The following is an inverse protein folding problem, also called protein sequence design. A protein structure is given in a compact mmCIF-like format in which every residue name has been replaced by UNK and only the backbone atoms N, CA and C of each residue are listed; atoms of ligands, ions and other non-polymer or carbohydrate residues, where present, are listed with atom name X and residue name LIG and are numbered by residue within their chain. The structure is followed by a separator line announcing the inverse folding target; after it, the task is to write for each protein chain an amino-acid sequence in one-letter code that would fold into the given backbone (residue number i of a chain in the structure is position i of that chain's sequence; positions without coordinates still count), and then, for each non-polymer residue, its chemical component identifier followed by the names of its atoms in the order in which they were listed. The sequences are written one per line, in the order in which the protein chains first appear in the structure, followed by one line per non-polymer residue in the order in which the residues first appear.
data_IF_780128312883
#
_entry.id   IF_780128312883
#
_cell.length_a   1.000
_cell.length_b   1.000
_cell.length_c   1.000
_cell.angle_alpha   90.00
_cell.angle_beta   90.00
_cell.angle_gamma   90.00
#
_symmetry.space_group_name_H-M   'P 1'
#
loop_
_entity.id
_entity.type
_entity.pdbx_description
1 polymer ?
#
# COMPACT_ATOMS: atom_id res chain seq x y z
N UNK A 1 -7.02 32.02 10.48
CA UNK A 1 -6.61 30.19 11.07
C UNK A 1 -5.52 29.38 10.92
N UNK A 2 -4.46 30.51 10.26
CA UNK A 2 -3.41 29.84 9.29
C UNK A 2 -2.17 29.74 10.45
N UNK A 3 -1.45 30.13 11.08
CA UNK A 3 -0.31 29.94 12.14
C UNK A 3 -0.16 28.99 12.72
N UNK A 4 -0.69 28.48 13.54
CA UNK A 4 -0.85 27.48 14.37
C UNK A 4 -1.35 25.86 13.82
N UNK A 5 -2.11 26.14 12.52
CA UNK A 5 -2.08 24.80 11.77
C UNK A 5 -1.07 24.47 11.34
N UNK A 6 -0.29 25.75 10.49
CA UNK A 6 0.91 25.36 9.66
C UNK A 6 2.33 24.83 10.68
N UNK A 7 2.24 25.13 11.54
CA UNK A 7 3.45 24.63 12.89
C UNK A 7 3.42 23.25 12.93
N UNK A 8 2.08 22.56 12.58
CA UNK A 8 1.89 21.01 13.23
C UNK A 8 2.34 20.36 11.67
N UNK A 9 1.74 21.27 11.09
CA UNK A 9 2.18 20.53 9.07
C UNK A 9 3.26 20.38 8.84
N UNK A 10 3.99 21.24 9.36
CA UNK A 10 5.84 21.34 9.35
C UNK A 10 6.34 20.83 10.20
N UNK A 11 6.13 20.05 11.52
CA UNK A 11 6.84 19.20 11.98
C UNK A 11 5.81 17.59 12.05
N UNK A 12 4.84 17.43 11.21
CA UNK A 12 4.52 16.14 10.39
C UNK A 12 5.21 15.88 9.32
N UNK A 13 5.81 16.78 8.28
CA UNK A 13 6.83 17.14 7.17
C UNK A 13 7.74 16.42 7.69
N UNK A 14 8.40 17.29 8.51
CA UNK A 14 10.23 16.95 9.01
C UNK A 14 10.03 15.64 9.79
N UNK A 15 8.76 14.60 10.25
CA UNK A 15 9.24 13.51 11.15
C UNK A 15 9.06 12.70 10.04
N UNK A 16 7.89 12.66 9.04
CA UNK A 16 8.00 11.57 7.60
C UNK A 16 9.02 11.63 6.84
N UNK A 17 9.99 12.88 6.64
CA UNK A 17 11.24 12.77 6.14
C UNK A 17 12.35 11.93 6.92
N UNK A 18 12.28 11.87 8.08
CA UNK A 18 13.35 11.25 9.32
C UNK A 18 12.49 9.70 9.21
N UNK A 19 11.64 9.31 9.00
CA UNK A 19 11.06 7.98 8.74
C UNK A 19 9.89 7.46 10.51
N UNK A 20 9.32 8.50 10.68
CA UNK A 20 8.82 8.28 11.88
C UNK A 20 7.67 7.52 11.26
N UNK A 21 7.11 6.34 11.77
CA UNK A 21 6.22 5.58 11.64
C UNK A 21 4.68 6.04 12.08
N UNK A 22 4.65 6.71 12.93
CA UNK A 22 3.43 7.38 13.20
C UNK A 22 2.97 8.93 12.58
N UNK A 23 3.66 9.38 12.29
CA UNK A 23 3.87 10.98 11.54
C UNK A 23 3.59 10.37 9.90
N UNK A 24 4.32 9.25 9.49
CA UNK A 24 3.78 8.25 7.86
C UNK A 24 2.43 8.18 8.11
N UNK A 25 1.74 7.17 9.15
CA UNK A 25 0.32 6.78 9.27
C UNK A 25 -0.04 8.21 9.25
N UNK A 26 -0.01 8.89 9.95
CA UNK A 26 -0.96 10.28 9.96
C UNK A 26 -1.15 11.04 8.48
N UNK A 27 0.47 10.98 7.86
CA UNK A 27 0.23 11.78 6.21
C UNK A 27 -0.51 11.04 5.68
N UNK A 28 -0.76 9.56 5.84
CA UNK A 28 -1.49 8.84 4.60
C UNK A 28 -2.77 8.52 4.86
N UNK A 29 -2.95 9.03 6.07
CA UNK A 29 -4.54 9.20 6.87
C UNK A 29 -5.07 10.40 5.94
N UNK A 30 -4.39 11.98 5.92
CA UNK A 30 -4.17 12.36 5.60
C UNK A 30 -5.32 12.55 4.16
N UNK A 31 -4.06 12.09 3.46
CA UNK A 31 -4.31 11.61 1.91
C UNK A 31 -5.72 10.34 1.20
N UNK A 32 -6.18 9.30 2.92
CA UNK A 32 -6.93 9.02 2.20
C UNK A 32 -8.36 9.65 2.72
N UNK A 33 -8.19 10.65 3.37
CA UNK A 33 -9.17 11.11 3.77
C UNK A 33 -10.48 11.80 3.27
N UNK A 34 -11.57 12.23 3.00
CA UNK A 34 -12.56 12.62 1.92
C UNK A 34 -12.95 14.00 2.67
N UNK A 35 -12.33 14.09 3.72
CA UNK A 35 -13.05 15.97 4.16
C UNK A 35 -12.14 16.78 4.14
N UNK A 36 -12.48 17.88 3.35
CA UNK A 36 -12.00 18.93 2.60
C UNK A 36 -11.18 19.46 3.24
N UNK A 37 -11.14 19.74 4.56
CA UNK A 37 -9.63 20.20 5.51
C UNK A 37 -8.52 19.09 5.80
N UNK A 38 -8.93 18.07 5.57
CA UNK A 38 -7.81 16.81 5.14
C UNK A 38 -7.61 16.70 4.66
N UNK A 39 -7.88 16.96 3.19
CA UNK A 39 -7.54 17.32 1.64
C UNK A 39 -7.02 18.45 1.14
N UNK A 40 -6.77 19.73 1.92
CA UNK A 40 -6.06 20.63 2.23
C UNK A 40 -4.74 20.55 2.63
N UNK A 41 -4.97 19.70 3.99
CA UNK A 41 -3.73 19.49 4.86
C UNK A 41 -2.71 18.73 3.60
N UNK A 42 -3.51 17.31 3.25
CA UNK A 42 -2.28 16.66 2.29
C UNK A 42 -2.21 16.86 1.18
N UNK A 43 -2.68 18.09 0.57
CA UNK A 43 -1.97 19.09 -0.38
C UNK A 43 -1.02 19.67 0.00
N UNK A 44 -0.93 20.50 0.73
CA UNK A 44 -0.01 21.20 1.63
C UNK A 44 1.06 19.85 1.70
N UNK A 45 1.26 19.08 2.70
CA UNK A 45 1.82 18.18 2.84
C UNK A 45 2.70 17.19 1.95
N UNK A 46 1.70 17.13 0.66
CA UNK A 46 2.55 16.25 -0.61
C UNK A 46 3.23 17.66 -1.32
N UNK A 47 2.99 18.51 -1.34
CA UNK A 47 3.32 19.27 -2.12
C UNK A 47 5.07 20.27 -2.08
N UNK A 48 5.01 20.40 -0.54
CA UNK A 48 6.23 20.42 0.39
C UNK A 48 6.94 19.18 0.56
N UNK A 49 6.86 18.38 0.32
CA UNK A 49 7.81 16.63 0.01
C UNK A 49 7.55 16.54 -1.31
N UNK A 50 7.36 17.22 -2.49
CA UNK A 50 7.51 17.00 -3.82
C UNK A 50 9.07 16.17 -4.36
N UNK A 51 9.83 17.29 -4.08
CA UNK A 51 11.20 17.09 -4.66
C UNK A 51 12.38 15.75 -3.23
N UNK A 52 12.07 15.28 -2.24
CA UNK A 52 12.15 14.37 -1.28
C UNK A 52 11.91 13.19 -1.57
N UNK A 53 11.51 12.71 -2.67
CA UNK A 53 10.89 10.93 -2.98
C UNK A 53 12.04 10.40 -3.28
N UNK A 54 12.51 9.51 -2.61
CA UNK A 54 13.86 8.30 -3.00
C UNK A 54 13.05 7.53 -3.40
N UNK A 55 13.25 6.76 -4.88
CA UNK A 55 13.24 5.97 -5.45
C UNK A 55 13.17 4.63 -4.98
N UNK A 56 11.66 3.91 -4.54
CA UNK A 56 11.46 3.04 -4.02
C UNK A 56 10.93 1.62 -5.22
N UNK A 57 11.38 0.43 -5.11
CA UNK A 57 11.15 -0.75 -5.97
C UNK A 57 9.86 -0.68 -5.39
N UNK A 58 9.07 -0.89 -6.65
CA UNK A 58 6.90 -0.70 -6.25
C UNK A 58 6.76 -2.40 -6.77
N UNK A 59 6.18 -3.35 -6.15
CA UNK A 59 5.77 -4.64 -6.42
C UNK A 59 4.39 -4.97 -5.94
N UNK A 60 3.35 -4.58 -7.06
CA UNK A 60 1.89 -5.13 -7.32
C UNK A 60 1.71 -6.72 -6.80
N UNK A 61 1.25 -6.79 -6.06
CA UNK A 61 0.25 -8.24 -5.77
C UNK A 61 -1.01 -8.70 -5.38
N UNK A 62 -1.01 -9.11 -6.77
CA UNK A 62 -2.74 -9.76 -6.92
C UNK A 62 -2.84 -11.55 -7.12
N UNK A 63 -4.29 -12.13 -6.98
CA UNK A 63 -4.44 -13.66 -6.96
C UNK A 63 -5.66 -13.80 -6.25
N UNK A 64 -6.46 -14.47 -6.56
CA UNK A 64 -7.48 -15.34 -5.62
C UNK A 64 -7.17 -14.73 -3.99
N UNK A 65 -8.57 -14.82 -3.66
CA UNK A 65 -8.61 -14.84 -2.14
C UNK A 65 -8.44 -16.33 -1.48
N UNK A 66 -7.61 -16.37 -0.48
CA UNK A 66 -7.01 -17.82 -0.12
C UNK A 66 -5.68 -17.94 -0.56
N UNK A 67 -5.13 -17.74 -1.87
CA UNK A 67 -4.04 -18.28 -2.47
C UNK A 67 -2.89 -18.31 -1.48
N UNK A 68 -3.20 -17.17 -0.76
CA UNK A 68 -1.32 -17.24 0.61
C UNK A 68 -0.53 -15.99 0.09
N UNK A 69 -1.61 -14.67 -0.26
CA UNK A 69 -0.62 -13.59 -0.69
C UNK A 69 0.04 -13.19 0.81
N UNK A 70 -0.88 -12.79 1.37
CA UNK A 70 -0.39 -12.75 3.19
C UNK A 70 0.55 -13.56 3.68
N UNK A 71 0.82 -14.56 3.44
CA UNK A 71 1.36 -15.13 4.04
C UNK A 71 3.03 -14.91 3.11
N UNK A 72 2.82 -15.05 2.24
CA UNK A 72 3.78 -14.81 0.72
C UNK A 72 4.74 -13.11 1.41
N UNK A 73 3.79 -12.55 1.43
CA UNK A 73 4.37 -10.60 1.63
C UNK A 73 5.03 -11.16 3.31
N UNK A 74 4.28 -11.66 4.58
CA UNK A 74 4.74 -11.92 5.38
C UNK A 74 6.81 -12.69 5.48
N UNK A 75 6.84 -13.82 4.40
CA UNK A 75 7.86 -14.56 4.70
C UNK A 75 8.91 -13.64 3.91
N UNK A 76 8.25 -13.30 2.66
CA UNK A 76 9.45 -12.11 1.88
C UNK A 76 10.07 -10.96 2.41
N UNK A 77 9.18 -10.48 3.18
CA UNK A 77 8.89 -8.96 3.84
C UNK A 77 10.28 -9.64 5.26
N UNK A 78 10.00 -10.43 5.70
CA UNK A 78 10.63 -10.67 7.05
C UNK A 78 12.33 -11.11 6.38
N UNK A 79 12.48 -11.68 5.45
CA UNK A 79 13.70 -11.85 4.22
C UNK A 79 14.54 -10.73 4.73
N UNK A 80 13.54 -9.60 3.86
CA UNK A 80 14.35 -8.37 3.42
C UNK A 80 14.84 -7.39 4.44
N UNK A 81 13.61 -7.81 5.55
CA UNK A 81 14.22 -7.03 6.48
C UNK A 81 15.25 -7.09 7.57
N UNK A 82 15.36 -8.40 7.32
CA UNK A 82 16.76 -9.46 8.24
C UNK A 82 17.73 -8.37 6.80
N UNK A 83 17.89 -8.55 6.22
CA UNK A 83 18.90 -8.35 5.00
C UNK A 83 18.79 -6.45 5.02
N UNK A 84 18.51 -5.85 6.32
CA UNK A 84 18.76 -4.88 6.48
C UNK A 84 18.03 -3.44 5.75
N UNK A 85 16.93 -3.99 4.87
CA UNK A 85 15.99 -3.40 3.60
C UNK A 85 14.45 -2.94 4.86
N UNK A 86 13.95 -1.71 4.34
CA UNK A 86 12.90 -1.13 4.94
C UNK A 86 11.94 -1.44 3.76
N UNK A 87 10.88 -1.70 4.57
CA UNK A 87 9.62 -2.10 3.44
C UNK A 87 8.46 -1.58 3.98
N UNK A 88 7.47 -1.40 2.83
CA UNK A 88 6.15 -1.25 3.02
C UNK A 88 5.13 -1.77 2.62
N UNK A 89 3.88 -2.24 3.28
CA UNK A 89 2.81 -2.95 2.66
C UNK A 89 1.72 -2.18 2.54
N UNK A 90 1.20 -1.83 1.64
CA UNK A 90 -0.08 -1.00 1.48
C UNK A 90 -1.42 -2.51 0.63
N UNK A 91 -2.14 -2.22 1.39
CA UNK A 91 -3.07 -3.85 1.72
C UNK A 91 -4.51 -2.73 1.11
N UNK A 92 -4.70 -3.06 -0.30
CA UNK A 92 -5.51 -2.48 -0.67
C UNK A 92 -7.29 -2.94 -0.47
N UNK A 93 -8.08 -3.15 0.54
CA UNK A 93 -9.47 -3.64 0.73
C UNK A 93 -10.46 -2.72 0.04
N UNK A 94 -11.49 -3.33 -0.63
CA UNK A 94 -12.00 -3.13 -1.80
C UNK A 94 -13.75 -2.88 -0.61
N UNK A 95 -13.45 -3.85 0.28
CA UNK A 95 -14.45 -4.46 0.96
C UNK A 95 -14.36 -3.73 2.55
N UNK A 96 -13.59 -3.00 2.85
CA UNK A 96 -13.60 -2.08 4.08
C UNK A 96 -14.60 -1.27 4.24
N UNK A 97 -14.87 -1.09 2.72
CA UNK A 97 -16.09 0.08 2.81
C UNK A 97 -17.24 -0.09 3.56
N UNK A 98 -17.76 -1.58 4.02
CA UNK A 98 -18.81 -1.71 4.17
C UNK A 98 -19.02 -2.42 5.71
N UNK A 99 -17.91 -2.65 5.72
CA UNK A 99 -17.82 -3.44 7.28
C UNK A 99 -16.62 -3.07 8.24
N UNK A 100 -16.46 -1.90 8.76
CA UNK A 100 -15.48 -1.25 9.85
C UNK A 100 -14.35 -2.42 10.55
N UNK A 101 -14.33 -3.58 9.82
CA UNK A 101 -13.64 -5.11 10.80
C UNK A 101 -12.37 -4.86 9.85
N UNK A 102 -12.20 -4.65 8.44
CA UNK A 102 -11.01 -4.92 8.43
C UNK A 102 -9.84 -4.65 8.30
N UNK A 103 -9.42 -3.65 9.23
CA UNK A 103 -8.71 -3.05 9.31
C UNK A 103 -7.36 -4.00 10.56
N UNK A 104 -8.20 -4.44 11.41
CA UNK A 104 -7.54 -5.65 12.03
C UNK A 104 -7.25 -6.98 11.61
N UNK A 105 -7.88 -7.26 10.46
CA UNK A 105 -7.96 -8.55 10.10
C UNK A 105 -6.31 -8.59 9.30
N UNK A 106 -6.15 -7.29 8.64
CA UNK A 106 -4.47 -7.39 7.91
C UNK A 106 -3.13 -7.44 8.60
N UNK A 107 -3.51 -6.61 9.94
CA UNK A 107 -2.04 -6.68 10.63
C UNK A 107 -2.33 -8.10 11.53
N UNK A 108 -3.15 -8.81 11.53
CA UNK A 108 -3.42 -10.18 12.27
C UNK A 108 -2.54 -11.46 11.42
N UNK A 109 -2.89 -11.20 10.27
CA UNK A 109 -2.27 -11.93 8.91
C UNK A 109 -1.01 -11.83 8.66
N UNK A 110 -0.53 -10.96 8.98
CA UNK A 110 1.25 -10.40 8.90
C UNK A 110 1.82 -9.97 10.39
N UNK A 111 1.28 -10.93 11.27
CA UNK A 111 2.14 -10.74 12.42
C UNK A 111 3.36 -10.48 12.95
N UNK A 112 4.42 -11.02 12.04
CA UNK A 112 5.49 -11.35 12.82
C UNK A 112 6.11 -10.55 11.83
N UNK A 113 5.77 -9.79 10.71
CA UNK A 113 6.31 -8.66 10.33
C UNK A 113 5.97 -7.25 10.75
N UNK A 114 4.59 -7.59 10.97
CA UNK A 114 4.24 -5.93 11.85
C UNK A 114 4.82 -5.96 12.82
N UNK A 115 5.86 -6.48 13.64
CA UNK A 115 6.58 -6.24 14.84
C UNK A 115 8.34 -5.52 14.42
N UNK A 116 8.36 -5.84 13.24
CA UNK A 116 10.24 -5.40 12.83
C UNK A 116 10.05 -3.76 12.25
N UNK A 117 10.91 -3.35 12.92
CA UNK A 117 11.14 -2.40 12.97
C UNK A 117 11.48 -1.45 11.75
N UNK A 118 11.90 -2.31 10.72
CA UNK A 118 12.06 -1.99 8.95
C UNK A 118 10.76 -1.97 8.63
N UNK A 119 9.44 -2.65 9.00
CA UNK A 119 8.64 -2.67 8.42
C UNK A 119 7.30 -2.18 8.09
N UNK A 120 6.78 -1.69 7.76
CA UNK A 120 5.05 -0.56 7.68
C UNK A 120 4.24 -1.25 7.11
N UNK A 121 3.03 -1.51 7.98
CA UNK A 121 2.29 -1.75 6.89
C UNK A 121 0.75 -1.44 7.20
N UNK A 122 0.29 -0.84 6.28
CA UNK A 122 -0.83 0.30 5.73
C UNK A 122 -2.02 -0.53 5.58
N UNK A 123 -3.49 -1.20 5.94
CA UNK A 123 -4.37 -1.25 5.49
C UNK A 123 -5.45 0.27 4.71
N UNK A 124 -5.41 -0.42 3.54
CA UNK A 124 -5.95 1.56 3.12
C UNK A 124 -7.48 0.89 2.61
N UNK A 125 -8.45 1.60 3.25
CA UNK A 125 -9.78 1.56 2.94
C UNK A 125 -10.00 2.07 1.59
N UNK A 126 -10.51 1.32 0.85
CA UNK A 126 -11.52 1.50 -0.72
C UNK A 126 -12.74 2.02 -0.56
N UNK A 127 -12.45 3.19 -0.04
CA UNK A 127 -13.90 4.20 -0.67
C UNK A 127 -13.61 4.92 -1.45
N UNK A 128 -14.73 4.61 -2.34
CA UNK A 128 -14.99 5.62 -3.46
C UNK A 128 -14.73 4.88 -4.74
N UNK A 129 -14.66 5.77 -5.72
CA UNK A 129 -14.22 5.75 -7.18
C UNK A 129 -12.54 5.09 -7.77
N UNK A 130 -12.53 3.58 -8.80
CA UNK A 130 -10.76 3.16 -9.22
C UNK A 130 -10.21 4.65 -9.13
N UNK A 131 -10.78 6.01 -9.90
CA UNK A 131 -9.75 7.01 -9.49
C UNK A 131 -9.69 7.73 -8.34
N UNK A 132 -10.20 7.85 -7.56
CA UNK A 132 -10.17 8.09 -5.95
C UNK A 132 -9.27 6.94 -5.80
N UNK A 133 -9.48 5.67 -5.52
CA UNK A 133 -8.51 4.81 -4.99
C UNK A 133 -7.15 4.91 -5.61
N UNK A 134 -6.82 5.10 -7.31
CA UNK A 134 -5.81 5.20 -7.49
C UNK A 134 -4.74 6.38 -7.40
N UNK A 135 -5.55 7.16 -7.09
CA UNK A 135 -5.13 8.86 -6.21
C UNK A 135 -4.20 8.33 -4.93
N UNK A 136 -4.86 7.91 -4.07
CA UNK A 136 -4.91 7.56 -2.78
C UNK A 136 -3.65 6.62 -2.89
N UNK A 137 -3.54 5.57 -3.36
CA UNK A 137 -2.57 4.56 -3.69
C UNK A 137 -1.36 5.36 -3.92
N UNK A 138 -1.27 6.02 -5.17
CA UNK A 138 0.09 6.91 -5.84
C UNK A 138 0.55 8.00 -4.88
N UNK A 139 -0.10 8.46 -3.82
CA UNK A 139 0.00 9.96 -2.74
C UNK A 139 0.72 8.79 -1.31
N UNK A 140 0.21 7.53 -1.19
CA UNK A 140 0.72 6.46 -0.35
C UNK A 140 1.92 6.07 -0.89
N UNK A 141 2.36 5.64 -1.58
CA UNK A 141 3.32 5.67 -2.22
C UNK A 141 4.72 6.00 -1.80
N UNK A 142 4.45 7.17 -2.63
CA UNK A 142 4.99 8.72 -2.47
C UNK A 142 5.42 9.15 -0.90
N UNK A 143 4.45 8.91 0.23
CA UNK A 143 5.13 9.43 1.46
C UNK A 143 5.47 8.21 2.14
N UNK A 144 5.34 6.76 1.56
CA UNK A 144 6.18 5.73 1.96
C UNK A 144 7.79 6.23 1.52
N UNK A 145 8.28 6.19 0.25
CA UNK A 145 8.91 6.79 -0.53
C UNK A 145 9.98 8.25 0.13
N UNK A 146 9.60 9.07 0.29
CA UNK A 146 9.91 10.26 1.21
C UNK A 146 10.00 9.68 2.62
N UNK A 147 9.68 8.61 3.51
CA UNK A 147 10.10 8.20 4.65
C UNK A 147 10.75 7.27 4.64
N UNK A 148 11.53 6.95 3.39
CA UNK A 148 12.77 6.17 2.83
C UNK A 148 12.54 4.63 2.99
N UNK A 149 11.20 4.15 2.86
CA UNK A 149 11.38 2.45 1.94
C UNK A 149 11.78 2.36 1.18
N UNK A 150 12.80 1.37 0.85
CA UNK A 150 13.13 1.10 -0.52
C UNK A 150 12.59 0.05 -1.39
N UNK A 151 11.77 -0.70 -0.60
CA UNK A 151 10.59 -1.34 -1.04
C UNK A 151 9.02 -1.59 -1.39
N UNK A 152 8.33 -1.21 -1.80
CA UNK A 152 6.49 -0.88 -1.87
C UNK A 152 6.46 -2.33 -1.92
N UNK A 153 5.33 -2.87 -1.41
CA UNK A 153 4.36 -4.23 -1.61
C UNK A 153 3.00 -3.33 -1.62
N UNK A 154 2.26 -3.73 -2.68
CA UNK A 154 1.02 -2.76 -3.23
C UNK A 154 0.26 -4.36 -3.20
N UNK A 155 -0.22 -4.98 -1.97
CA UNK A 155 -1.51 -6.20 -1.99
C UNK A 155 -2.86 -5.65 -2.62
N UNK A 156 -3.60 -6.46 -3.51
CA UNK A 156 -4.86 -6.18 -3.95
C UNK A 156 -5.51 -7.46 -3.13
N UNK A 157 -6.83 -7.38 -3.45
CA UNK A 157 -7.91 -8.50 -2.77
C UNK A 157 -8.36 -9.62 -3.82
N UNK A 158 -8.05 -8.83 -5.25
CA UNK A 158 -8.13 -10.03 -6.61
C UNK A 158 -9.25 -10.81 -7.17
N UNK A 159 -10.06 -9.48 -6.57
CA UNK A 159 -11.63 -9.30 -7.44
C UNK A 159 -12.24 -8.47 -7.70
N UNK A 160 -11.73 -7.51 -8.22
CA UNK A 160 -11.76 -6.10 -9.01
C UNK A 160 -11.13 -5.55 -9.98
N UNK A 161 -11.13 -3.87 -10.17
CA UNK A 161 -10.89 -3.36 -11.49
C UNK A 161 -9.50 -2.68 -10.60
N UNK A 162 -8.99 -2.93 -9.31
CA UNK A 162 -7.73 -1.81 -8.87
C UNK A 162 -6.63 -3.03 -9.69
N UNK A 163 -6.77 -4.34 -9.89
CA UNK A 163 -5.42 -4.87 -10.14
C UNK A 163 -4.60 -3.72 -11.34
N UNK A 164 -5.78 -3.71 -12.75
CA UNK A 164 -4.80 -2.73 -13.32
C UNK A 164 -4.57 -1.57 -12.92
N UNK A 165 -5.46 -1.25 -12.21
CA UNK A 165 -4.65 0.52 -11.76
C UNK A 165 -3.22 -0.13 -10.70
N UNK A 166 -3.04 -1.03 -10.09
CA UNK A 166 -2.10 -0.96 -9.16
C UNK A 166 -0.75 -1.98 -10.19
N UNK A 167 -1.14 -2.54 -11.08
CA UNK A 167 0.19 -2.70 -12.12
C UNK A 167 0.39 -1.35 -12.99
N UNK A 168 -0.39 -0.64 -13.13
CA UNK A 168 0.22 1.21 -13.75
C UNK A 168 1.26 2.19 -12.87
N UNK A 169 1.07 1.32 -11.75
CA UNK A 169 1.84 2.50 -10.53
C UNK A 169 3.06 1.64 -9.66
N UNK A 170 3.41 0.11 -10.32
CA UNK A 170 3.71 -0.57 -9.63
C UNK A 170 4.81 -0.94 -11.07
N UNK A 171 6.28 -1.12 -10.61
CA UNK A 171 7.87 -1.41 -10.96
C UNK A 171 7.24 -3.04 -11.91
N UNK A 172 7.17 -4.28 -10.98
CA UNK A 172 6.56 -5.40 -11.32
C UNK A 172 5.29 -5.56 -10.49
N UNK A 173 4.45 -6.72 -11.23
CA UNK A 173 3.28 -6.98 -11.09
C UNK A 173 3.47 -8.47 -11.20
N UNK A 174 2.98 -8.81 -9.73
CA UNK A 174 2.87 -10.71 -9.82
C UNK A 174 1.54 -11.04 -9.16
N UNK A 175 0.90 -12.17 -10.11
CA UNK A 175 -0.27 -13.10 -9.83
C UNK A 175 0.28 -14.26 -9.23
N UNK A 176 0.07 -14.69 -8.00
CA UNK A 176 0.09 -15.54 -7.52
C UNK A 176 -1.10 -16.78 -7.52
N UNK A 177 -1.09 -17.67 -7.75
CA UNK A 177 -2.21 -18.93 -7.97
C UNK A 177 -1.26 -19.71 -7.49
N UNK A 178 -2.73 -20.69 -7.12
CA UNK A 178 -2.88 -21.84 -6.24
C UNK A 178 -2.04 -23.27 -7.38
N UNK A 179 -1.65 -24.10 -6.92
CA UNK A 179 -1.54 -25.45 -7.62
C UNK A 179 -2.94 -26.10 -7.74
N UNK A 180 -2.52 -26.52 -9.02
CA UNK A 180 -3.66 -27.44 -9.47
C UNK A 180 -5.07 -26.42 -9.82
N UNK A 181 -4.56 -25.36 -9.56
CA UNK A 181 -5.98 -24.35 -9.89
C UNK A 181 -6.16 -24.09 -11.83
N UNK A 182 -7.15 -25.24 -12.35
CA UNK A 182 -7.86 -25.26 -13.35
C UNK A 182 -8.27 -24.80 -13.76
N UNK A 183 -9.53 -24.44 -12.61
CA UNK A 183 -10.78 -24.26 -13.13
C UNK A 183 -10.56 -22.81 -12.27
N UNK A 184 -9.64 -22.11 -11.60
CA UNK A 184 -9.61 -21.07 -10.94
C UNK A 184 -8.45 -19.92 -11.75
N UNK A 185 -7.93 -20.58 -13.00
CA UNK A 185 -7.12 -20.20 -13.86
C UNK A 185 -8.50 -19.61 -14.57
N UNK A 186 -9.62 -20.18 -15.00
CA UNK A 186 -10.57 -19.85 -15.84
C UNK A 186 -11.64 -18.71 -14.93
N UNK A 187 -11.48 -18.32 -13.79
CA UNK A 187 -11.66 -17.48 -12.53
C UNK A 187 -11.27 -16.52 -12.61
N UNK A 188 -9.39 -16.61 -13.19
CA UNK A 188 -8.80 -15.45 -12.94
C UNK A 188 -9.31 -14.58 -14.87
N UNK A 189 -9.38 -13.07 -14.23
CA UNK A 189 -9.74 -12.73 -15.50
C UNK A 189 -8.77 -12.58 -16.60
N UNK A 190 -8.80 -12.86 -17.49
CA UNK A 190 -7.76 -13.08 -18.72
C UNK A 190 -7.20 -11.73 -18.55
N UNK A 191 -8.09 -10.57 -18.85
CA UNK A 191 -6.80 -9.32 -18.86
C UNK A 191 -5.98 -9.13 -17.18
N UNK A 192 -6.00 -9.79 -16.28
CA UNK A 192 -5.00 -10.29 -15.49
C UNK A 192 -3.70 -10.86 -15.58
N UNK A 193 -3.97 -11.78 -16.44
CA UNK A 193 -2.64 -12.60 -16.71
C UNK A 193 -1.64 -11.64 -17.81
N UNK A 194 -2.69 -11.05 -18.46
CA UNK A 194 -1.65 -10.28 -19.26
C UNK A 194 -0.68 -9.07 -19.44
N UNK A 195 -1.08 -8.96 -18.27
CA UNK A 195 -0.45 -7.38 -17.51
C UNK A 195 0.48 -7.57 -16.34
N UNK A 196 0.16 -9.12 -16.10
CA UNK A 196 0.95 -9.60 -14.76
C UNK A 196 2.29 -10.09 -15.49
N UNK A 197 3.47 -9.59 -14.86
CA UNK A 197 5.09 -9.53 -15.13
C UNK A 197 5.62 -10.99 -14.81
N UNK A 198 5.12 -11.34 -13.37
CA UNK A 198 5.08 -12.23 -12.93
C UNK A 198 4.29 -13.51 -12.42
N UNK A 199 4.16 -14.47 -12.61
CA UNK A 199 2.99 -15.50 -12.14
C UNK A 199 4.01 -16.42 -11.25
N UNK A 200 3.41 -16.44 -10.00
CA UNK A 200 4.04 -17.07 -9.20
C UNK A 200 2.77 -18.15 -8.45
N UNK A 201 3.68 -19.59 -8.35
CA UNK A 201 2.85 -21.06 -8.13
C UNK A 201 3.00 -21.22 -6.70
N UNK A 202 1.88 -20.88 -5.17
CA UNK A 202 1.56 -21.33 -3.93
C UNK A 202 1.31 -22.04 -3.34
#
# INVERSE_FOLDING_TARGET
MTNFNNNKLNELIQKVKEGDRRSLAKAITLAESTRQDHQDHSKFVLDKLKNNSKNALKIGLTGTPGVGKSTFIETLGLQLTQNGKKIAVLAIDPSSATNGGSILGDKTRMELLSRETNAFIRPSPNKGSLGGVSKRTREAIRLCEVAGYEIILVETVGVGQSETVVSEMTDIFCLLIAPASGDELQGVKRGILEISDIILIN
#
